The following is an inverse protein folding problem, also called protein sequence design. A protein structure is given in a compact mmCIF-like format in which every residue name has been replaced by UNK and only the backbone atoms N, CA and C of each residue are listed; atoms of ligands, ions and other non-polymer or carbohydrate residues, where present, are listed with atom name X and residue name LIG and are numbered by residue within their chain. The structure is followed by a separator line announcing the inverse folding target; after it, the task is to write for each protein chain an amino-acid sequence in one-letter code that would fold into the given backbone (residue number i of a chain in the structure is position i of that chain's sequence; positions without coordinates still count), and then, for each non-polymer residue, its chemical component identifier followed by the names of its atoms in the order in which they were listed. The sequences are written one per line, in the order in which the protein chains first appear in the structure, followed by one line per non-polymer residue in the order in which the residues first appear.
data_IF_166533118730
#
_entry.id   IF_166533118730
#
_cell.length_a   1.000
_cell.length_b   1.000
_cell.length_c   1.000
_cell.angle_alpha   90.00
_cell.angle_beta   90.00
_cell.angle_gamma   90.00
#
_symmetry.space_group_name_H-M   'P 1'
#
loop_
_entity.id
_entity.type
_entity.pdbx_description
1 polymer ?
#
# COMPACT_ATOMS: atom_id res chain seq x y z
N UNK A 1 29.91 3.49 9.99
CA UNK A 1 28.93 3.59 9.28
C UNK A 1 28.39 2.48 8.26
N UNK A 2 27.88 1.29 8.54
CA UNK A 2 27.61 0.09 7.37
C UNK A 2 26.85 0.61 6.49
N UNK A 3 27.06 1.27 5.39
CA UNK A 3 25.99 1.23 4.23
C UNK A 3 25.20 0.09 4.48
N UNK A 4 23.86 0.68 5.31
CA UNK A 4 22.85 -0.40 4.01
C UNK A 4 22.47 0.21 3.30
N UNK A 5 23.00 -0.77 1.80
CA UNK A 5 22.57 -0.46 0.55
C UNK A 5 20.80 -0.61 0.14
N UNK A 6 20.33 -0.17 -0.08
CA UNK A 6 18.78 0.03 -0.73
C UNK A 6 18.81 -1.23 -1.94
N UNK A 7 17.88 -1.67 -1.22
CA UNK A 7 17.75 -3.10 -2.37
C UNK A 7 16.83 -2.76 -3.26
N UNK A 8 17.54 -1.51 -4.06
CA UNK A 8 16.26 -1.40 -5.41
C UNK A 8 15.68 -2.33 -6.16
N UNK A 9 15.83 -3.38 -6.64
CA UNK A 9 15.19 -4.33 -6.71
C UNK A 9 13.97 -5.18 -6.24
N UNK A 10 14.79 -5.14 -4.98
CA UNK A 10 13.30 -5.80 -4.01
C UNK A 10 12.15 -4.77 -3.61
N UNK A 11 12.60 -3.14 -3.80
CA UNK A 11 11.42 -2.27 -3.58
C UNK A 11 10.64 -2.00 -4.78
N UNK A 12 11.04 -2.00 -5.98
CA UNK A 12 10.01 -2.12 -7.39
C UNK A 12 9.51 -3.19 -7.28
N UNK A 13 9.70 -4.43 -6.84
CA UNK A 13 9.21 -5.54 -6.77
C UNK A 13 8.32 -5.32 -5.57
N UNK A 14 8.16 -5.16 -4.82
CA UNK A 14 7.19 -4.51 -3.50
C UNK A 14 6.39 -3.81 -3.44
N UNK A 15 7.06 -2.40 -4.27
CA UNK A 15 5.89 -1.79 -4.86
C UNK A 15 4.89 -1.93 -5.88
N UNK A 16 5.53 -2.74 -6.49
CA UNK A 16 4.72 -3.37 -7.70
C UNK A 16 3.60 -4.37 -7.58
N UNK A 17 3.79 -5.40 -6.60
CA UNK A 17 3.45 -6.26 -5.12
C UNK A 17 2.10 -5.54 -4.48
N UNK A 18 2.53 -3.96 -4.01
CA UNK A 18 1.82 -3.35 -3.50
C UNK A 18 0.62 -2.80 -4.17
N UNK A 19 1.04 -2.47 -5.16
CA UNK A 19 -0.01 -1.92 -6.60
C UNK A 19 -1.53 -3.04 -6.70
N UNK A 20 -0.59 -3.93 -7.68
CA UNK A 20 -1.70 -4.82 -7.29
C UNK A 20 -2.66 -5.82 -6.83
N UNK A 21 -1.72 -5.84 -5.25
CA UNK A 21 -3.05 -5.75 -4.26
C UNK A 21 -3.75 -4.72 -3.82
N UNK A 22 -3.63 -3.67 -3.87
CA UNK A 22 -4.69 -2.81 -3.78
C UNK A 22 -5.64 -2.80 -4.81
N UNK A 23 -5.45 -2.83 -6.11
CA UNK A 23 -6.22 -3.26 -7.01
C UNK A 23 -7.45 -4.27 -7.08
N UNK A 24 -6.35 -5.55 -6.76
CA UNK A 24 -7.48 -6.54 -6.22
C UNK A 24 -8.62 -6.22 -4.97
N UNK A 25 -8.08 -5.61 -4.23
CA UNK A 25 -9.12 -5.39 -3.41
C UNK A 25 -9.67 -4.66 -3.36
N UNK A 26 -9.47 -3.97 -4.17
CA UNK A 26 -10.70 -2.30 -4.58
C UNK A 26 -11.77 -3.03 -5.61
N UNK A 27 -11.29 -4.09 -6.67
CA UNK A 27 -12.02 -5.27 -7.44
C UNK A 27 -12.97 -6.30 -6.61
N UNK A 28 -11.61 -6.60 -5.57
CA UNK A 28 -12.84 -7.76 -4.81
C UNK A 28 -14.29 -6.84 -4.02
N UNK A 29 -14.05 -5.35 -3.44
CA UNK A 29 -14.90 -4.53 -2.85
C UNK A 29 -16.56 -4.56 -3.42
N UNK A 30 -15.76 -3.41 -4.79
CA UNK A 30 -16.94 -4.06 -5.73
C UNK A 30 -17.99 -5.48 -5.99
N UNK A 31 -17.24 -6.46 -6.08
CA UNK A 31 -17.79 -7.42 -6.67
C UNK A 31 -18.55 -8.01 -5.18
N UNK A 32 -18.18 -8.04 -3.88
CA UNK A 32 -18.84 -8.26 -2.88
C UNK A 32 -20.09 -7.31 -2.78
N UNK A 33 -20.45 -5.91 -2.98
CA UNK A 33 -20.94 -5.28 -2.99
C UNK A 33 -22.03 -5.74 -4.03
N UNK A 34 -21.44 -6.09 -5.01
CA UNK A 34 -22.41 -6.76 -5.93
C UNK A 34 -23.24 -8.13 -6.24
N UNK A 35 -22.49 -8.56 -5.85
CA UNK A 35 -22.86 -9.82 -5.56
C UNK A 35 -23.74 -10.13 -4.29
N UNK A 36 -23.74 -9.43 -3.52
CA UNK A 36 -23.71 -10.07 -1.73
C UNK A 36 -24.73 -8.89 -1.39
N UNK A 37 -24.47 -7.56 -1.39
CA UNK A 37 -25.15 -6.50 -0.68
C UNK A 37 -26.38 -5.79 -1.12
N UNK A 38 -25.14 -5.23 -2.35
CA UNK A 38 -26.57 -4.54 -3.22
C UNK A 38 -26.67 -5.38 -4.55
N UNK A 39 -27.98 -6.06 -4.52
CA UNK A 39 -27.40 -7.02 -6.20
C UNK A 39 -28.67 -6.33 -7.47
N UNK A 40 -28.44 -6.62 -8.72
CA UNK A 40 -28.99 -6.33 -9.82
C UNK A 40 -29.52 -5.23 -10.19
N UNK A 41 -28.22 -4.43 -9.67
CA UNK A 41 -28.15 -2.88 -10.44
C UNK A 41 -27.58 -2.96 -11.32
N UNK A 42 -27.89 -1.58 -12.35
CA UNK A 42 -26.91 -1.05 -13.42
C UNK A 42 -25.64 -0.81 -13.36
N UNK A 43 -24.65 -1.17 -14.23
CA UNK A 43 -23.04 -0.78 -14.44
C UNK A 43 -22.73 0.99 -14.01
N UNK A 44 -23.39 1.62 -14.65
CA UNK A 44 -23.35 2.97 -14.05
C UNK A 44 -23.59 2.88 -12.64
N UNK A 45 -24.18 2.05 -11.76
CA UNK A 45 -23.98 2.30 -10.50
C UNK A 45 -23.36 1.81 -9.76
N UNK A 46 -22.66 0.57 -10.15
CA UNK A 46 -21.45 0.25 -9.56
C UNK A 46 -20.00 0.77 -9.94
N UNK A 47 -19.94 1.68 -11.03
CA UNK A 47 -19.18 2.67 -11.52
C UNK A 47 -19.03 3.55 -10.53
N UNK A 48 -20.12 4.19 -10.27
CA UNK A 48 -20.09 5.23 -9.12
C UNK A 48 -19.89 4.66 -8.06
N UNK A 49 -20.39 3.72 -7.38
CA UNK A 49 -19.82 2.74 -5.97
C UNK A 49 -18.25 3.19 -6.12
N UNK A 50 -17.77 2.42 -7.21
CA UNK A 50 -16.65 2.22 -7.20
C UNK A 50 -15.57 3.19 -7.10
N UNK A 51 -16.35 4.37 -7.86
CA UNK A 51 -15.45 5.88 -7.47
C UNK A 51 -15.47 6.14 -6.06
N UNK A 52 -16.44 6.04 -5.34
CA UNK A 52 -16.95 6.47 -4.24
C UNK A 52 -15.86 5.79 -3.01
N UNK A 53 -15.94 4.33 -3.62
CA UNK A 53 -15.31 3.28 -2.72
C UNK A 53 -13.79 3.30 -2.51
N UNK A 54 -13.22 3.69 -3.50
CA UNK A 54 -11.81 3.29 -3.90
C UNK A 54 -10.89 3.92 -2.70
N UNK A 55 -10.67 5.90 -2.67
CA UNK A 55 -10.43 6.48 -1.79
C UNK A 55 -10.41 5.55 -0.25
N UNK A 56 -11.52 5.06 0.23
CA UNK A 56 -11.77 4.63 1.43
C UNK A 56 -10.81 3.36 1.45
N UNK A 57 -10.92 2.49 0.63
CA UNK A 57 -10.48 1.31 0.76
C UNK A 57 -8.80 1.48 0.42
N UNK A 58 -8.37 2.26 -0.21
CA UNK A 58 -6.74 2.92 0.29
C UNK A 58 -6.65 3.05 1.40
N UNK A 59 -7.55 3.78 1.79
CA UNK A 59 -7.35 4.51 3.72
C UNK A 59 -7.40 3.95 4.78
N UNK A 60 -7.92 2.76 4.50
CA UNK A 60 -8.39 1.87 5.67
C UNK A 60 -7.55 0.47 5.38
N UNK A 61 -6.62 0.04 4.11
CA UNK A 61 -6.38 -0.68 3.86
C UNK A 61 -4.90 -1.13 3.39
N UNK A 62 -4.39 0.31 3.00
CA UNK A 62 -3.00 0.69 2.74
C UNK A 62 -2.01 0.40 3.68
N UNK A 63 -2.69 0.90 4.95
CA UNK A 63 -1.68 0.74 6.06
C UNK A 63 -1.02 -0.63 6.49
N UNK A 64 -2.36 -1.99 6.33
CA UNK A 64 -2.11 -3.15 6.72
C UNK A 64 -1.11 -3.85 5.69
N UNK A 65 -1.27 -3.12 4.09
CA UNK A 65 -0.92 -3.75 3.11
C UNK A 65 0.93 -3.57 3.04
N UNK A 66 0.58 -2.53 3.41
CA UNK A 66 2.56 -1.97 3.80
C UNK A 66 3.34 -2.46 4.25
N UNK A 67 2.45 -2.45 5.90
CA UNK A 67 2.97 -3.49 7.14
C UNK A 67 3.76 -4.42 6.68
N UNK A 68 2.55 -5.38 5.73
CA UNK A 68 2.94 -6.88 5.64
C UNK A 68 4.15 -7.18 4.58
N UNK A 69 4.02 -6.11 3.59
CA UNK A 69 5.04 -6.01 2.21
C UNK A 69 6.31 -6.20 3.10
N UNK A 70 6.34 -4.37 4.02
CA UNK A 70 7.64 -4.36 4.70
C UNK A 70 8.24 -5.26 5.63
N UNK A 71 6.99 -6.04 6.06
CA UNK A 71 7.59 -7.23 7.10
C UNK A 71 8.09 -8.70 6.41
N UNK A 72 7.97 -8.56 5.03
CA UNK A 72 8.49 -9.44 4.12
C UNK A 72 9.53 -9.15 3.72
N UNK A 73 9.74 -7.53 3.05
CA UNK A 73 11.10 -7.44 2.53
C UNK A 73 11.77 -7.08 4.21
N UNK A 74 11.63 -7.44 5.15
CA UNK A 74 12.59 -7.52 6.65
C UNK A 74 13.05 -8.52 6.49
N UNK A 75 12.26 -9.80 6.27
CA UNK A 75 12.81 -11.28 6.12
C UNK A 75 13.59 -11.59 4.97
N UNK A 76 13.30 -10.84 3.88
CA UNK A 76 14.18 -10.84 2.86
C UNK A 76 15.80 -10.07 2.73
N UNK A 77 15.81 -8.99 3.56
CA UNK A 77 17.23 -8.21 3.53
C UNK A 77 16.65 -7.49 4.53
N UNK A 78 17.20 -7.63 6.10
CA UNK A 78 17.20 -7.40 7.66
C UNK A 78 18.54 -6.39 7.58
N UNK A 79 19.45 -6.65 7.02
CA UNK A 79 20.45 -5.36 7.16
C UNK A 79 19.86 -4.68 6.13
N UNK A 80 19.13 -4.03 5.42
CA UNK A 80 18.40 -3.23 4.12
C UNK A 80 16.77 -2.59 4.38
N UNK A 81 16.37 -3.54 5.12
CA UNK A 81 15.29 -3.72 5.45
C UNK A 81 14.21 -2.21 5.82
N UNK A 82 14.32 -1.16 5.94
CA UNK A 82 13.95 -0.03 6.90
C UNK A 82 14.42 0.70 5.03
N UNK A 83 15.86 0.88 4.33
CA UNK A 83 15.48 2.15 3.97
C UNK A 83 15.07 1.22 2.26
N UNK A 84 14.83 -0.19 2.03
CA UNK A 84 14.52 -0.69 1.09
C UNK A 84 12.88 -0.54 1.18
N UNK A 85 12.37 -0.80 2.50
CA UNK A 85 11.03 -0.45 2.77
C UNK A 85 10.02 0.98 2.62
N UNK A 86 11.38 2.07 3.14
CA UNK A 86 11.04 3.29 2.54
C UNK A 86 11.01 3.63 0.97
N UNK A 87 11.99 2.96 0.58
CA UNK A 87 12.28 3.15 -0.88
C UNK A 87 10.83 2.53 -1.97
N UNK A 88 10.30 1.73 -1.27
CA UNK A 88 8.99 0.98 -2.10
C UNK A 88 8.18 1.98 -1.77
N UNK A 89 7.96 2.37 -0.74
CA UNK A 89 7.15 3.83 0.02
C UNK A 89 7.04 4.80 -1.09
N UNK A 90 8.38 5.12 -1.15
CA UNK A 90 8.89 6.52 -2.32
C UNK A 90 8.04 6.01 -3.68
N UNK A 91 8.49 4.59 -4.09
CA UNK A 91 7.77 4.61 -5.66
C UNK A 91 6.53 4.39 -5.90
N UNK A 92 5.93 3.38 -4.98
CA UNK A 92 4.34 3.53 -5.06
C UNK A 92 3.89 5.26 -4.90
N UNK A 93 4.26 5.88 -3.77
CA UNK A 93 4.07 7.30 -4.56
C UNK A 93 4.22 7.95 -5.37
N UNK A 94 5.28 8.01 -5.97
CA UNK A 94 5.55 8.76 -7.61
C UNK A 94 4.79 8.14 -8.50
N UNK A 95 4.45 6.90 -8.09
CA UNK A 95 3.30 6.05 -9.24
C UNK A 95 2.15 6.63 -9.25
N UNK A 96 1.49 6.69 -7.65
CA UNK A 96 0.16 7.55 -7.91
C UNK A 96 0.26 8.96 -8.18
N UNK A 97 1.33 9.67 -7.80
CA UNK A 97 0.98 11.29 -8.27
C UNK A 97 1.20 11.31 -9.76
N UNK A 98 2.05 10.79 -10.06
CA UNK A 98 1.67 10.13 -11.76
C UNK A 98 0.43 9.68 -12.19
N UNK A 99 0.04 8.92 -11.89
CA UNK A 99 -1.47 8.07 -12.31
C UNK A 99 -2.69 9.60 -11.94
N UNK A 100 -2.14 10.44 -10.88
CA UNK A 100 -3.06 11.43 -10.60
C UNK A 100 -2.80 12.16 -11.72
N UNK A 101 -1.41 13.03 -11.97
CA UNK A 101 -1.29 13.81 -12.96
C UNK A 101 -1.74 13.35 -13.94
N UNK A 102 -1.96 12.07 -14.68
CA UNK A 102 -1.92 11.87 -16.14
C UNK A 102 -3.55 11.52 -16.15
N UNK A 103 -4.62 12.03 -14.92
CA UNK A 103 -6.05 11.81 -14.77
C UNK A 103 -6.55 12.51 -15.62
N UNK A 104 -7.55 13.03 -16.24
CA UNK A 104 -8.86 13.88 -16.82
C UNK A 104 -9.62 14.07 -16.12
N UNK A 105 -10.19 13.55 -15.06
CA UNK A 105 -11.02 13.78 -14.16
C UNK A 105 -11.05 14.37 -13.14
N UNK A 106 -12.33 14.68 -12.14
CA UNK A 106 -11.88 15.52 -11.35
C UNK A 106 -11.12 15.70 -10.05
N UNK A 107 -10.13 16.17 -9.95
CA UNK A 107 -9.02 16.23 -8.65
C UNK A 107 -9.31 16.96 -7.60
N UNK A 108 -10.69 17.92 -7.58
CA UNK A 108 -10.29 18.81 -6.38
C UNK A 108 -10.55 18.27 -5.05
N UNK A 109 -11.11 17.00 -4.60
CA UNK A 109 -10.95 16.03 -4.01
C UNK A 109 -10.26 14.94 -3.46
N UNK A 110 -8.90 15.03 -4.53
CA UNK A 110 -7.93 13.95 -4.36
C UNK A 110 -6.98 13.74 -3.82
N UNK A 111 -6.54 14.96 -3.44
CA UNK A 111 -5.48 15.99 -2.48
C UNK A 111 -5.58 15.24 -1.00
N UNK A 112 -6.34 15.67 -0.31
CA UNK A 112 -6.50 14.78 1.15
C UNK A 112 -6.77 13.33 1.25
N UNK A 113 -7.36 12.88 0.06
CA UNK A 113 -7.35 11.27 -0.23
C UNK A 113 -5.68 10.73 -0.01
N UNK A 114 -4.94 11.33 -1.13
CA UNK A 114 -3.52 11.57 -1.18
C UNK A 114 -2.94 11.19 -0.18
N UNK A 115 -2.94 12.70 0.34
CA UNK A 115 -2.19 12.77 1.56
C UNK A 115 -2.43 11.93 2.86
N UNK A 116 -3.84 11.64 3.09
CA UNK A 116 -4.66 10.97 3.97
C UNK A 116 -4.50 9.66 3.79
N UNK A 117 -4.24 9.73 2.87
CA UNK A 117 -4.41 7.84 1.95
C UNK A 117 -2.80 6.92 2.21
N UNK A 118 -1.81 8.35 1.99
CA UNK A 118 -0.44 7.97 2.06
C UNK A 118 0.76 7.57 3.47
N UNK A 119 -0.10 8.49 4.37
CA UNK A 119 0.11 8.51 5.81
C UNK A 119 0.44 6.71 6.42
N UNK A 120 -0.92 6.66 6.43
CA UNK A 120 -1.14 4.96 7.05
C UNK A 120 -0.19 3.89 6.17
N UNK A 121 0.06 3.94 4.90
CA UNK A 121 1.22 3.62 4.19
C UNK A 121 2.42 3.90 4.72
N UNK A 122 2.38 4.77 4.70
CA UNK A 122 4.38 5.03 5.17
C UNK A 122 4.34 4.84 6.52
N UNK A 123 3.31 4.99 7.33
CA UNK A 123 3.40 4.52 8.91
C UNK A 123 3.63 2.69 9.20
N UNK A 124 2.73 1.98 8.14
CA UNK A 124 2.84 0.37 7.87
C UNK A 124 4.40 0.08 7.36
N UNK A 125 4.44 1.02 6.42
CA UNK A 125 5.71 0.50 6.10
C UNK A 125 7.24 0.32 6.78
N UNK A 126 6.89 1.56 8.04
CA UNK A 126 7.35 1.93 8.85
C UNK A 126 7.77 0.86 9.84
N UNK A 127 6.71 0.62 10.49
CA UNK A 127 6.14 -0.39 11.36
C UNK A 127 6.33 -2.25 11.31
N UNK A 128 6.60 -2.22 9.65
CA UNK A 128 6.57 -3.72 9.39
C UNK A 128 8.41 -3.60 9.25
N UNK A 129 8.80 -2.69 8.63
CA UNK A 129 10.22 -2.90 8.54
C UNK A 129 11.18 -2.82 10.33
N UNK A 130 10.36 -1.86 10.87
CA UNK A 130 11.29 -1.99 11.94
C UNK A 130 10.78 -2.95 13.43
N UNK A 131 9.81 -3.97 12.95
CA UNK A 131 8.85 -4.53 13.74
C UNK A 131 9.46 -5.28 15.15
N UNK A 132 9.29 -4.27 16.13
CA UNK A 132 9.39 -4.39 17.59
C UNK A 132 11.23 -5.15 17.64
N UNK A 133 12.34 -4.73 17.74
CA UNK A 133 13.83 -4.89 18.16
C UNK A 133 13.39 -6.85 18.61
N UNK A 134 13.79 -7.56 17.45
CA UNK A 134 13.57 -9.00 18.48
C UNK A 134 14.76 -8.65 20.17
N UNK A 135 14.10 -9.31 20.62
CA UNK A 135 14.27 -9.33 22.23
C UNK A 135 15.81 -9.66 22.14
N UNK A 136 17.17 -9.48 22.42
CA UNK A 136 18.22 -9.92 22.35
C UNK A 136 18.33 -11.43 23.52
N UNK A 137 16.83 -12.39 24.16
CA UNK A 137 17.62 -13.68 24.51
C UNK A 137 17.02 -14.67 23.84
N UNK A 138 17.52 -15.41 22.80
CA UNK A 138 17.48 -16.39 22.14
C UNK A 138 18.39 -17.33 21.58
N UNK A 139 19.59 -17.28 22.44
CA UNK A 139 20.92 -18.22 22.54
C UNK A 139 21.39 -18.58 23.90
N UNK A 140 20.71 -19.19 24.86
CA UNK A 140 20.93 -19.75 25.93
C UNK A 140 20.23 -21.15 26.31
N UNK A 141 20.39 -22.25 26.03
CA UNK A 141 20.20 -23.61 26.09
C UNK A 141 20.72 -24.60 25.29
#
# INVERSE_FOLDING_TARGET
MTNTSIRWGLAIVAALLAQITMIVISVICVAVYSYTIHTGETQEFYNAFASASGPWISLIVGGPVFFLIARWIRRRAPSAALGTAMAHAGIYLAIEVIVLLLWQGDTSGALPFMIGGFLPKLVGAWLGANGLAASPHAKAA
#
